data_IF_487257653147
#
_entry.id   IF_487257653147
#
_cell.length_a   1.000
_cell.length_b   1.000
_cell.length_c   1.000
_cell.angle_alpha   90.00
_cell.angle_beta   90.00
_cell.angle_gamma   90.00
#
_symmetry.space_group_name_H-M   'P 1'
#
loop_
_entity.id
_entity.type
_entity.pdbx_description
1 polymer ?
#
# COMPACT_ATOMS: atom_id res chain seq x y z
N UNK A 1 13.35 -21.23 10.29
CA UNK A 1 12.44 -20.35 10.72
C UNK A 1 12.33 -19.90 8.96
N UNK A 2 11.13 -19.97 8.77
CA UNK A 2 10.91 -19.74 7.19
C UNK A 2 11.11 -18.29 7.19
N UNK A 3 11.83 -17.97 6.49
CA UNK A 3 11.99 -16.02 5.89
C UNK A 3 11.35 -15.97 4.45
N UNK A 4 10.43 -16.14 4.33
CA UNK A 4 9.51 -15.56 3.49
C UNK A 4 9.06 -14.61 3.92
N UNK A 5 9.03 -13.51 3.52
CA UNK A 5 8.62 -12.60 3.63
C UNK A 5 6.74 -12.45 3.72
N UNK A 6 5.99 -11.42 4.46
CA UNK A 6 4.64 -11.52 4.20
C UNK A 6 3.96 -11.22 3.10
N UNK A 7 4.82 -11.19 2.28
CA UNK A 7 4.50 -10.47 0.89
C UNK A 7 3.78 -11.18 -0.05
N UNK A 8 3.42 -12.23 0.44
CA UNK A 8 2.09 -13.45 -0.43
C UNK A 8 0.93 -13.30 0.42
N UNK A 9 0.75 -12.61 1.36
CA UNK A 9 -0.41 -12.99 1.90
C UNK A 9 -1.05 -11.00 1.26
N UNK A 10 -2.01 -10.65 0.74
CA UNK A 10 -3.14 -9.76 0.93
C UNK A 10 -4.04 -9.63 0.93
N UNK A 11 -4.50 -8.34 0.86
CA UNK A 11 -5.85 -8.28 1.21
C UNK A 11 -6.57 -6.75 0.80
N UNK A 12 -6.92 -7.40 -0.59
CA UNK A 12 -7.35 -6.04 -1.50
C UNK A 12 -8.55 -5.57 -0.59
N UNK A 13 -8.65 -4.10 -0.27
CA UNK A 13 -9.52 -3.32 0.05
C UNK A 13 -10.69 -2.18 -1.30
N UNK A 14 -11.94 -2.21 -0.84
CA UNK A 14 -12.44 -1.02 -1.73
C UNK A 14 -13.98 -0.49 -0.55
N UNK A 15 -13.96 0.79 -1.14
CA UNK A 15 -14.55 1.64 0.02
C UNK A 15 -15.64 2.48 -1.30
N UNK A 16 -16.97 2.43 -0.59
CA UNK A 16 -17.72 3.26 -1.15
C UNK A 16 -18.42 4.17 -0.19
N UNK A 17 -18.50 5.66 0.07
CA UNK A 17 -18.10 6.17 0.83
C UNK A 17 -18.96 7.62 0.10
N UNK A 18 -19.95 8.60 1.43
CA UNK A 18 -20.78 9.77 1.34
C UNK A 18 -20.12 10.43 1.06
N UNK A 19 -18.61 10.46 0.54
CA UNK A 19 -17.65 11.89 0.37
C UNK A 19 -16.27 11.21 0.13
N UNK A 20 -15.45 12.73 -0.27
CA UNK A 20 -14.09 12.69 -0.04
C UNK A 20 -13.11 12.57 1.13
N UNK A 21 -13.46 13.29 2.19
CA UNK A 21 -12.93 13.81 3.42
C UNK A 21 -13.56 12.53 4.64
N UNK A 22 -12.47 11.83 5.00
CA UNK A 22 -12.41 10.69 5.98
C UNK A 22 -12.84 11.39 7.43
N UNK A 23 -12.32 12.25 7.64
CA UNK A 23 -12.90 12.67 9.30
C UNK A 23 -14.18 13.50 8.89
N UNK A 24 -15.00 13.73 8.03
CA UNK A 24 -16.59 14.16 8.30
C UNK A 24 -17.21 13.25 7.11
N UNK A 25 -16.70 12.49 6.28
CA UNK A 25 -17.68 11.39 5.87
C UNK A 25 -17.51 10.38 6.29
N UNK A 26 -18.61 9.56 5.63
CA UNK A 26 -19.03 7.93 6.20
C UNK A 26 -18.59 6.78 5.03
N UNK A 27 -18.74 5.62 5.73
CA UNK A 27 -18.05 4.52 4.85
C UNK A 27 -19.78 3.97 4.75
N UNK A 28 -19.76 3.53 3.33
CA UNK A 28 -21.38 2.93 3.27
C UNK A 28 -21.32 1.50 2.86
N UNK A 29 -20.35 1.57 2.00
CA UNK A 29 -19.93 0.03 1.42
C UNK A 29 -18.23 -0.31 1.81
N UNK A 30 -18.55 -1.39 1.95
CA UNK A 30 -16.98 -1.97 2.29
C UNK A 30 -16.77 -3.32 1.68
N UNK A 31 -15.53 -3.58 0.43
CA UNK A 31 -15.55 -4.78 0.08
C UNK A 31 -14.08 -4.91 0.19
N UNK A 32 -13.61 -6.09 0.58
CA UNK A 32 -12.75 -6.58 0.70
C UNK A 32 -12.09 -8.20 0.11
N UNK A 33 -11.12 -8.83 -0.24
CA UNK A 33 -10.59 -10.06 -0.50
C UNK A 33 -9.11 -10.21 -0.17
N UNK A 34 -9.11 -10.97 0.09
CA UNK A 34 -7.26 -11.80 0.75
C UNK A 34 -7.24 -12.69 -0.52
N UNK A 35 -6.08 -12.07 -1.10
CA UNK A 35 -5.34 -13.02 -1.57
C UNK A 35 -3.94 -13.66 -1.34
N UNK A 36 -4.10 -14.92 -1.46
CA UNK A 36 -2.67 -15.91 -1.32
C UNK A 36 -1.67 -16.03 -2.52
N UNK A 37 -0.77 -15.36 -2.57
CA UNK A 37 0.24 -15.31 -4.21
C UNK A 37 -0.70 -14.73 -4.90
N UNK A 38 -1.03 -15.29 -5.69
CA UNK A 38 -2.10 -14.70 -7.00
C UNK A 38 -3.53 -14.78 -7.36
N UNK A 39 -4.06 -16.27 -5.97
CA UNK A 39 -5.02 -17.29 -5.59
C UNK A 39 -6.07 -15.96 -4.66
N UNK A 40 -7.08 -15.81 -5.01
CA UNK A 40 -8.80 -15.36 -4.77
C UNK A 40 -8.77 -16.11 -3.17
N UNK A 41 -9.18 -15.82 -2.31
CA UNK A 41 -9.72 -16.33 -1.38
C UNK A 41 -11.06 -15.39 -0.51
N UNK A 42 -10.93 -15.47 0.87
CA UNK A 42 -12.08 -15.14 1.55
C UNK A 42 -12.56 -13.89 1.24
N UNK A 43 -13.80 -13.45 1.20
CA UNK A 43 -14.31 -12.26 0.67
C UNK A 43 -14.67 -11.67 2.11
N UNK A 44 -15.00 -10.38 2.45
CA UNK A 44 -15.84 -9.16 3.33
C UNK A 44 -16.51 -8.10 2.38
N UNK A 45 -17.99 -8.41 3.27
CA UNK A 45 -18.68 -7.10 2.25
C UNK A 45 -19.78 -6.71 3.74
N UNK A 46 -19.78 -5.73 3.66
CA UNK A 46 -20.83 -5.08 4.52
C UNK A 46 -21.50 -3.53 3.48
N UNK A 47 -22.50 -3.52 4.00
CA UNK A 47 -23.26 -2.33 3.53
C UNK A 47 -23.46 -1.38 5.11
N UNK A 48 -23.05 -0.46 5.31
CA UNK A 48 -23.15 0.49 6.50
C UNK A 48 -24.29 1.87 6.58
N UNK A 49 -25.09 2.24 7.73
CA UNK A 49 -25.51 3.33 7.73
C UNK A 49 -24.71 4.50 7.84
N UNK A 50 -24.61 5.68 7.35
CA UNK A 50 -24.36 7.03 7.51
C UNK A 50 -24.37 7.93 8.65
N UNK A 51 -23.87 8.48 9.36
CA UNK A 51 -24.25 9.56 10.12
C UNK A 51 -25.55 10.58 9.99
N UNK A 52 -25.30 10.82 8.16
CA UNK A 52 -25.98 11.76 7.68
C UNK A 52 -26.59 11.35 6.23
N UNK A 53 -27.45 12.42 5.69
CA UNK A 53 -28.05 11.37 4.19
C UNK A 53 -27.04 11.63 3.41
N UNK A 54 -27.19 10.59 2.25
CA UNK A 54 -25.98 9.99 1.40
C UNK A 54 -26.30 11.16 0.26
N UNK A 55 -24.92 11.86 -0.08
CA UNK A 55 -25.40 13.06 -1.07
C UNK A 55 -25.25 12.67 -2.46
N UNK A 56 -26.69 13.24 -2.93
CA UNK A 56 -26.82 12.76 -4.33
C UNK A 56 -25.50 12.62 -5.34
N UNK A 57 -24.78 13.55 -5.39
CA UNK A 57 -23.42 13.48 -5.86
C UNK A 57 -22.78 12.00 -5.88
N UNK A 58 -22.49 11.43 -4.71
CA UNK A 58 -22.33 10.20 -4.20
C UNK A 58 -23.11 9.18 -4.57
N UNK A 59 -24.15 9.32 -4.67
CA UNK A 59 -25.34 8.19 -5.46
C UNK A 59 -25.08 8.32 -6.37
N UNK A 60 -24.49 9.56 -7.20
CA UNK A 60 -24.74 9.05 -8.86
C UNK A 60 -23.23 8.47 -8.95
N UNK A 61 -22.01 8.25 -8.27
CA UNK A 61 -20.91 7.66 -8.78
C UNK A 61 -21.26 5.23 -8.31
N UNK A 62 -21.89 5.58 -7.19
CA UNK A 62 -21.95 4.01 -6.44
C UNK A 62 -23.20 3.72 -6.75
N UNK A 63 -24.23 4.20 -7.00
CA UNK A 63 -25.93 3.68 -6.79
C UNK A 63 -26.00 3.32 -5.58
N UNK A 64 -25.69 3.94 -4.46
CA UNK A 64 -26.34 3.39 -3.02
C UNK A 64 -26.93 4.67 -2.63
N UNK A 65 -28.34 4.22 -2.28
CA UNK A 65 -29.13 5.79 -1.82
C UNK A 65 -29.38 5.12 0.22
N UNK A 66 -30.18 5.99 0.37
CA UNK A 66 -30.35 6.00 2.34
C UNK A 66 -31.10 4.43 2.49
N UNK A 67 -32.18 4.43 1.42
CA UNK A 67 -33.08 3.49 1.69
C UNK A 67 -32.60 2.16 1.66
N UNK A 68 -31.17 2.13 0.85
CA UNK A 68 -30.51 0.97 0.82
C UNK A 68 -29.64 0.31 2.04
N UNK A 69 -29.61 1.16 3.02
CA UNK A 69 -28.49 1.25 4.01
C UNK A 69 -29.29 1.61 5.06
N UNK A 70 -30.56 1.52 5.29
CA UNK A 70 -31.49 2.60 6.61
C UNK A 70 -31.61 1.06 7.69
N UNK A 71 -31.47 0.28 7.16
CA UNK A 71 -31.36 -1.08 8.44
C UNK A 71 -29.91 -1.20 8.42
N UNK A 72 -28.95 -0.93 8.01
CA UNK A 72 -27.67 -1.44 8.04
C UNK A 72 -26.98 -0.72 9.17
N UNK A 73 -26.11 -1.39 10.18
CA UNK A 73 -25.15 -0.82 11.38
C UNK A 73 -24.35 0.27 10.95
N UNK A 74 -24.30 1.01 11.99
CA UNK A 74 -22.79 1.86 11.69
C UNK A 74 -21.61 1.44 11.26
N UNK A 75 -21.08 1.59 10.31
CA UNK A 75 -19.58 1.00 10.20
C UNK A 75 -18.57 1.00 11.24
N UNK A 76 -18.59 2.02 12.39
CA UNK A 76 -17.98 1.52 13.43
C UNK A 76 -17.83 -0.05 14.11
N UNK A 77 -19.34 -0.66 14.45
CA UNK A 77 -19.85 -1.88 14.60
C UNK A 77 -18.79 -2.91 13.44
N UNK A 78 -18.65 -2.56 12.53
CA UNK A 78 -18.01 -3.76 11.42
C UNK A 78 -16.35 -3.31 11.36
N UNK A 79 -15.43 -2.23 12.02
CA UNK A 79 -14.07 -1.93 11.86
C UNK A 79 -13.38 -3.19 12.60
N UNK A 80 -14.30 -3.77 13.79
CA UNK A 80 -13.30 -4.60 14.21
C UNK A 80 -13.22 -6.00 13.52
N UNK A 81 -14.24 -6.42 12.95
CA UNK A 81 -14.45 -7.63 11.97
C UNK A 81 -13.46 -7.73 10.46
N UNK A 82 -13.52 -6.10 10.33
CA UNK A 82 -12.62 -5.56 8.76
C UNK A 82 -11.32 -5.71 9.55
N UNK A 83 -10.68 -5.09 10.25
CA UNK A 83 -9.49 -5.62 11.16
C UNK A 83 -8.79 -6.77 11.17
N UNK A 84 -9.48 -7.36 12.07
CA UNK A 84 -9.56 -9.02 11.70
C UNK A 84 -9.53 -9.73 10.50
N UNK A 85 -10.15 -9.35 9.47
CA UNK A 85 -10.06 -9.55 8.37
C UNK A 85 -8.83 -9.36 7.16
N UNK A 86 -8.34 -8.47 8.19
CA UNK A 86 -7.04 -7.68 6.80
C UNK A 86 -5.57 -8.09 7.77
N UNK A 87 -5.94 -8.65 8.95
CA UNK A 87 -5.00 -9.00 10.19
C UNK A 87 -3.86 -10.20 9.03
N UNK A 88 -2.68 -9.46 9.39
CA UNK A 88 -1.36 -10.70 9.16
C UNK A 88 -1.03 -10.27 7.50
N UNK A 89 -1.83 -9.12 6.77
CA UNK A 89 -1.73 -9.00 5.57
C UNK A 89 -1.23 -7.57 4.45
N UNK A 90 -1.00 -7.62 3.80
CA UNK A 90 -0.16 -6.21 3.45
C UNK A 90 -1.55 -5.63 2.25
N UNK A 91 -2.04 -4.35 2.85
CA UNK A 91 -3.58 -3.81 2.29
C UNK A 91 -3.09 -3.82 1.17
N UNK A 92 -3.87 -4.05 0.07
CA UNK A 92 -3.65 -3.54 -1.65
C UNK A 92 -5.34 -2.36 -1.81
N UNK A 93 -4.73 -1.80 -3.05
CA UNK A 93 -6.11 -0.61 -3.07
C UNK A 93 -5.88 -0.27 -4.09
N UNK A 94 -6.83 0.56 -4.86
CA UNK A 94 -6.74 1.02 -6.58
C UNK A 94 -6.78 2.35 -5.58
N UNK A 95 -5.80 3.44 -6.36
CA UNK A 95 -6.04 4.67 -5.50
C UNK A 95 -5.60 4.49 -3.57
N UNK A 96 -4.89 3.70 -3.36
CA UNK A 96 -5.08 3.10 -1.71
C UNK A 96 -4.81 4.16 -0.68
N UNK A 97 -4.05 5.74 -1.27
CA UNK A 97 -4.32 6.18 -0.21
C UNK A 97 -5.77 6.79 0.28
N UNK A 98 -6.60 6.52 -0.17
CA UNK A 98 -8.03 7.21 0.21
C UNK A 98 -9.05 6.12 1.12
N UNK A 99 -8.91 4.99 0.43
CA UNK A 99 -9.29 3.77 1.67
C UNK A 99 -8.62 3.28 2.86
N UNK A 100 -7.39 3.63 2.85
CA UNK A 100 -6.45 3.43 4.04
C UNK A 100 -6.86 4.73 4.73
N UNK A 101 -6.99 5.98 4.50
CA UNK A 101 -7.25 6.85 5.30
C UNK A 101 -8.79 6.85 5.79
N UNK A 102 -9.69 6.05 4.89
CA UNK A 102 -11.17 5.81 5.63
C UNK A 102 -10.93 4.96 6.56
N UNK A 103 -9.78 3.98 6.29
CA UNK A 103 -10.18 2.77 7.66
C UNK A 103 -9.37 3.24 8.99
N UNK A 104 -8.33 3.93 8.36
CA UNK A 104 -7.85 4.60 10.20
C UNK A 104 -8.21 5.68 10.85
N UNK A 105 -9.55 6.48 10.02
CA UNK A 105 -10.30 7.09 10.57
C UNK A 105 -11.29 6.49 11.14
N UNK A 106 -11.70 5.02 10.86
CA UNK A 106 -13.13 4.61 11.04
C UNK A 106 -12.77 3.96 12.55
N UNK A 107 -11.27 3.38 12.50
CA UNK A 107 -10.41 2.36 13.41
C UNK A 107 -10.50 3.56 14.76
N UNK A 108 -10.13 4.77 14.70
CA UNK A 108 -9.76 5.79 15.82
C UNK A 108 -11.27 6.18 16.10
N UNK A 109 -12.33 6.67 15.79
CA UNK A 109 -13.61 6.61 15.67
C UNK A 109 -14.40 5.31 16.06
N UNK A 110 -14.15 4.46 16.26
CA UNK A 110 -14.64 2.89 16.70
C UNK A 110 -13.65 2.87 18.20
N UNK A 111 -12.69 3.85 18.11
CA UNK A 111 -11.66 3.45 19.61
C UNK A 111 -10.70 2.70 19.67
N UNK A 112 -10.54 2.10 18.51
CA UNK A 112 -9.20 1.04 18.03
C UNK A 112 -8.33 1.36 17.38
N UNK A 113 -7.37 0.78 17.33
CA UNK A 113 -5.89 1.25 17.09
C UNK A 113 -5.59 0.68 15.40
N UNK A 114 -5.42 1.76 14.59
CA UNK A 114 -5.11 2.10 12.98
C UNK A 114 -4.48 1.34 12.78
N UNK A 115 -4.56 0.05 11.78
CA UNK A 115 -3.91 -1.14 11.07
C UNK A 115 -2.41 -0.38 10.90
N UNK A 116 -1.48 -1.40 11.56
CA UNK A 116 0.09 -1.28 11.43
C UNK A 116 0.28 -1.70 9.75
N UNK A 117 -0.33 -2.43 8.77
CA UNK A 117 0.17 -2.99 7.91
C UNK A 117 0.42 -2.26 6.51
N UNK A 118 1.39 -2.85 6.16
CA UNK A 118 2.04 -2.08 4.67
C UNK A 118 0.62 -2.20 3.95
N UNK A 119 1.10 -0.94 2.51
CA UNK A 119 -0.15 -0.88 2.20
C UNK A 119 0.67 -0.38 0.49
N UNK A 120 0.30 -1.25 -0.60
CA UNK A 120 -0.01 -1.25 -2.21
C UNK A 120 -0.64 -0.41 -2.61
N UNK A 121 -0.34 0.49 -3.45
CA UNK A 121 -1.04 1.19 -4.82
C UNK A 121 -1.21 0.40 -5.62
N UNK A 122 -2.50 -0.12 -6.69
CA UNK A 122 -2.19 -0.50 -8.02
C UNK A 122 -1.86 -0.09 -8.91
N UNK A 123 -2.31 1.41 -8.87
CA UNK A 123 -1.85 2.51 -9.73
C UNK A 123 -0.52 2.82 -9.95
N UNK A 124 -0.02 3.03 -8.56
CA UNK A 124 1.60 2.51 -8.83
C UNK A 124 2.45 2.13 -9.51
N UNK A 125 2.16 0.73 -9.08
CA UNK A 125 2.79 -0.62 -9.57
C UNK A 125 2.51 -0.41 -11.09
N UNK A 126 1.00 -0.26 -11.02
CA UNK A 126 0.63 -0.27 -12.91
C UNK A 126 1.65 0.31 -14.11
N UNK A 127 1.61 1.94 -13.39
CA UNK A 127 2.25 2.75 -13.53
C UNK A 127 3.94 2.44 -14.09
N UNK A 128 4.58 1.46 -13.28
CA UNK A 128 6.18 0.95 -13.24
C UNK A 128 6.11 0.22 -14.41
N UNK A 129 5.05 -1.17 -13.45
CA UNK A 129 4.51 -2.12 -14.90
C UNK A 129 4.38 -2.20 -16.39
N UNK A 130 3.50 -1.56 -16.68
CA UNK A 130 3.02 -0.55 -17.78
C UNK A 130 2.97 0.31 -18.11
N UNK A 131 4.38 1.17 -18.28
CA UNK A 131 4.44 2.27 -19.07
C UNK A 131 3.78 3.16 -20.44
N UNK A 132 3.59 1.91 -21.32
CA UNK A 132 2.88 1.82 -22.26
C UNK A 132 1.38 2.52 -21.79
N UNK A 133 0.61 2.09 -20.87
CA UNK A 133 -0.83 2.11 -20.96
C UNK A 133 -0.77 3.57 -20.88
N UNK A 134 -1.91 4.38 -21.22
CA UNK A 134 -1.71 5.70 -21.03
C UNK A 134 -3.14 6.03 -19.88
N UNK A 135 -3.86 5.05 -20.04
CA UNK A 135 -4.59 5.10 -18.26
C UNK A 135 -4.75 4.35 -17.43
N UNK A 136 -4.57 4.47 -16.19
CA UNK A 136 -4.12 3.46 -14.84
C UNK A 136 -5.17 3.52 -13.89
N UNK A 137 -6.69 3.92 -14.83
CA UNK A 137 -7.70 3.83 -14.35
C UNK A 137 -8.25 2.79 -13.80
N UNK A 138 -9.21 1.98 -12.82
CA UNK A 138 -9.43 0.50 -12.83
C UNK A 138 -10.69 0.25 -14.20
N UNK A 139 -11.30 0.91 -14.21
CA UNK A 139 -11.62 0.71 -15.71
C UNK A 139 -11.11 0.58 -17.02
N UNK A 140 -10.28 1.45 -17.12
CA UNK A 140 -9.35 1.11 -18.51
C UNK A 140 -8.57 -0.01 -18.18
N UNK A 141 -7.91 -0.37 -17.00
CA UNK A 141 -6.72 -1.35 -16.69
C UNK A 141 -7.45 -3.13 -17.01
N UNK A 142 -8.97 -2.92 -16.37
CA UNK A 142 -10.19 -3.85 -16.64
C UNK A 142 -9.98 -4.34 -17.63
N UNK A 143 -10.42 -3.15 -18.75
CA UNK A 143 -10.75 -3.17 -20.31
C UNK A 143 -9.36 -3.62 -20.92
N UNK A 144 -8.28 -3.27 -20.86
CA UNK A 144 -7.11 -3.68 -21.19
C UNK A 144 -6.59 -4.99 -20.92
N UNK A 145 -6.51 -5.56 -19.95
CA UNK A 145 -6.59 -6.69 -19.78
C UNK A 145 -7.33 -7.67 -19.71
N UNK A 146 -8.32 -7.34 -19.74
CA UNK A 146 -9.93 -8.40 -20.07
C UNK A 146 -10.23 -8.62 -18.77
N UNK A 147 -9.97 -8.03 -17.49
CA UNK A 147 -10.69 -8.52 -16.63
C UNK A 147 -12.51 -8.15 -16.48
N UNK A 148 -12.99 -8.74 -15.77
CA UNK A 148 -14.70 -8.60 -15.26
C UNK A 148 -14.80 -7.80 -14.35
N UNK A 149 -15.55 -6.58 -14.91
CA UNK A 149 -15.96 -6.03 -13.92
C UNK A 149 -17.77 -5.96 -13.47
N UNK A 150 -18.43 -6.92 -13.06
CA UNK A 150 -19.82 -6.49 -13.06
C UNK A 150 -20.60 -5.70 -12.75
N UNK A 151 -20.27 -4.98 -11.94
CA UNK A 151 -20.72 -3.57 -11.41
C UNK A 151 -20.10 -2.48 -10.99
N UNK A 152 -19.57 -1.43 -11.92
CA UNK A 152 -18.46 -0.99 -11.35
C UNK A 152 -19.32 0.12 -10.12
N UNK A 153 -18.20 1.14 -9.37
CA UNK A 153 -18.49 1.47 -8.24
C UNK A 153 -19.11 0.80 -7.28
N UNK A 154 -19.30 -0.49 -7.08
CA UNK A 154 -19.66 -1.61 -6.03
C UNK A 154 -18.96 -2.18 -5.27
N UNK A 155 -17.97 -1.84 -3.76
CA UNK A 155 -16.63 -2.22 -3.34
C UNK A 155 -16.72 -3.19 -3.45
N UNK A 156 -17.58 -4.52 -3.68
CA UNK A 156 -16.30 -5.61 -3.37
C UNK A 156 -16.30 -6.12 -4.55
N UNK A 157 -17.38 -6.01 -6.19
CA UNK A 157 -17.29 -6.07 -7.55
C UNK A 157 -16.04 -5.24 -7.68
N UNK A 158 -15.34 -4.17 -7.12
CA UNK A 158 -13.90 -3.10 -7.62
C UNK A 158 -12.47 -3.71 -6.42
N UNK A 159 -13.19 -3.84 -5.69
CA UNK A 159 -12.05 -5.37 -5.10
C UNK A 159 -11.61 -6.55 -5.36
N UNK A 160 -12.53 -6.88 -5.78
CA UNK A 160 -12.48 -8.41 -6.51
C UNK A 160 -11.78 -8.18 -8.45
N UNK A 161 -12.08 -6.94 -8.85
CA UNK A 161 -11.49 -6.73 -10.22
C UNK A 161 -10.18 -6.10 -9.71
N UNK A 162 -9.92 -5.69 -8.43
CA UNK A 162 -8.54 -4.89 -7.95
C UNK A 162 -7.62 -6.55 -7.63
N UNK A 163 -8.43 -7.46 -7.49
CA UNK A 163 -7.35 -8.51 -6.93
C UNK A 163 -7.31 -9.29 -8.26
N UNK A 164 -8.10 -9.27 -9.28
CA UNK A 164 -7.67 -10.27 -10.46
C UNK A 164 -6.23 -9.25 -11.09
N UNK A 165 -6.76 -7.55 -10.97
CA UNK A 165 -5.57 -6.61 -11.52
C UNK A 165 -4.12 -6.93 -10.93
N UNK A 166 -4.34 -7.20 -9.64
CA UNK A 166 -3.17 -7.38 -8.56
C UNK A 166 -2.48 -8.70 -8.87
N UNK A 167 -3.04 -9.63 -9.47
CA UNK A 167 -2.21 -11.05 -9.59
C UNK A 167 -1.73 -10.71 -11.23
N UNK A 168 -2.30 -9.86 -11.93
CA UNK A 168 -1.51 -9.47 -13.35
C UNK A 168 -0.03 -9.04 -13.31
N UNK A 169 -0.20 -8.25 -12.18
CA UNK A 169 0.66 -7.04 -11.80
C UNK A 169 1.87 -7.55 -11.25
N UNK A 170 1.59 -8.78 -10.18
CA UNK A 170 2.46 -9.72 -9.47
C UNK A 170 3.63 -10.48 -10.39
N UNK A 171 2.84 -11.06 -11.89
CA UNK A 171 2.86 -11.79 -12.83
C UNK A 171 3.99 -11.23 -13.58
N UNK A 172 3.79 -9.22 -13.74
CA UNK A 172 4.78 -8.87 -14.41
C UNK A 172 5.87 -8.30 -13.71
N UNK A 173 5.53 -8.27 -12.50
CA UNK A 173 6.65 -7.83 -11.74
C UNK A 173 7.50 -9.09 -11.55
N UNK A 174 6.99 -10.10 -11.30
CA UNK A 174 8.17 -11.72 -11.27
C UNK A 174 8.60 -11.79 -13.22
N UNK A 175 8.16 -11.66 -13.97
CA UNK A 175 9.19 -11.21 -15.35
C UNK A 175 9.92 -10.36 -15.93
N UNK A 176 9.16 -8.89 -14.71
CA UNK A 176 10.76 -8.46 -14.79
C UNK A 176 11.70 -8.33 -13.87
N UNK A 177 11.45 -9.32 -12.91
CA UNK A 177 12.50 -9.63 -12.06
C UNK A 177 12.53 -8.77 -10.49
N UNK A 178 11.44 -8.52 -10.42
CA UNK A 178 11.22 -7.42 -8.81
C UNK A 178 10.78 -8.55 -8.02
N UNK A 179 11.40 -7.85 -7.38
CA UNK A 179 11.03 -8.94 -5.54
C UNK A 179 10.53 -8.57 -4.78
N UNK A 180 9.22 -9.31 -4.18
CA UNK A 180 8.52 -9.10 -3.46
C UNK A 180 8.37 -7.15 -2.38
N UNK A 181 9.39 -6.86 -1.94
CA UNK A 181 10.08 -6.03 -1.33
C UNK A 181 10.14 -4.71 -2.57
N UNK A 182 10.28 -5.25 -3.62
CA UNK A 182 10.47 -4.18 -4.79
C UNK A 182 8.84 -3.67 -4.94
N UNK A 183 8.04 -4.75 -5.04
CA UNK A 183 6.51 -4.66 -5.22
C UNK A 183 5.99 -3.62 -4.04
N UNK A 184 6.45 -3.60 -2.69
CA UNK A 184 5.99 -3.44 -1.94
C UNK A 184 6.27 -1.65 -1.68
N UNK A 185 8.05 -1.38 -2.28
CA UNK A 185 8.11 -0.09 -2.30
C UNK A 185 7.54 1.01 -3.48
N UNK A 186 7.54 0.17 -4.57
CA UNK A 186 6.61 0.58 -5.70
C UNK A 186 5.54 1.02 -5.69
N UNK A 187 4.53 -0.02 -4.82
CA UNK A 187 3.46 0.32 -4.23
C UNK A 187 3.12 1.23 -3.56
N UNK A 188 3.73 1.59 -2.95
CA UNK A 188 3.58 2.31 -1.44
C UNK A 188 2.89 3.77 -1.49
N UNK A 189 1.60 3.68 -1.11
CA UNK A 189 0.70 5.08 -0.99
C UNK A 189 2.18 5.88 -0.84
N UNK A 190 1.88 7.28 -1.26
CA UNK A 190 1.99 8.75 -0.64
C UNK A 190 1.93 8.64 0.41
N UNK A 191 2.11 9.45 1.73
CA UNK A 191 2.23 9.65 3.37
C UNK A 191 1.48 8.96 4.18
N UNK A 192 1.24 7.14 3.88
CA UNK A 192 0.70 6.29 4.65
C UNK A 192 1.97 6.54 5.91
N UNK A 193 1.94 7.16 6.64
CA UNK A 193 3.06 6.89 7.78
C UNK A 193 3.08 5.73 9.03
N UNK A 194 1.69 5.26 8.80
CA UNK A 194 1.44 3.85 9.65
C UNK A 194 1.73 2.81 9.10
N UNK A 195 3.27 2.31 8.93
CA UNK A 195 3.53 1.03 7.96
C UNK A 195 4.96 1.17 9.01
N UNK A 196 5.10 0.53 10.52
CA UNK A 196 5.84 -0.38 10.91
C UNK A 196 5.78 -1.86 10.12
N UNK A 197 5.67 -1.99 9.73
CA UNK A 197 5.94 -3.62 9.36
C UNK A 197 6.96 -3.59 10.71
N UNK A 198 6.69 -4.84 11.90
CA UNK A 198 7.46 -5.25 12.61
C UNK A 198 8.54 -5.91 11.86
N UNK A 199 9.91 -4.85 12.04
CA UNK A 199 10.72 -6.19 10.99
C UNK A 199 11.32 -6.04 9.74
N UNK A 200 10.60 -4.85 9.17
CA UNK A 200 10.80 -3.94 7.67
C UNK A 200 12.24 -2.57 7.95
N UNK A 201 13.09 -3.17 8.77
CA UNK A 201 13.99 -2.10 8.14
C UNK A 201 13.69 -2.42 6.71
N UNK A 202 13.87 -1.42 5.73
CA UNK A 202 13.77 -1.45 4.69
C UNK A 202 15.50 -1.71 4.30
N UNK A 203 15.88 -2.46 4.36
CA UNK A 203 17.43 -3.29 4.39
C UNK A 203 17.08 -4.63 5.37
N UNK A 204 17.36 -5.86 4.45
CA UNK A 204 17.37 -7.01 5.14
C UNK A 204 18.50 -7.14 6.00
N UNK A 205 17.94 -8.05 7.56
CA UNK A 205 19.16 -8.34 8.52
C UNK A 205 20.55 -8.14 7.74
N UNK A 206 20.97 -8.11 6.13
CA UNK A 206 22.08 -8.23 5.56
C UNK A 206 22.72 -6.89 4.79
N UNK A 207 21.94 -6.40 4.80
CA UNK A 207 22.08 -5.02 4.47
C UNK A 207 22.04 -4.01 5.51
N UNK A 208 21.47 -4.34 6.94
CA UNK A 208 21.71 -3.46 8.33
C UNK A 208 23.37 -3.55 8.35
N UNK A 209 23.20 -5.23 8.61
CA UNK A 209 24.86 -5.47 8.72
C UNK A 209 25.90 -5.17 8.03
N UNK A 210 25.48 -4.72 6.57
CA UNK A 210 26.67 -3.90 5.55
C UNK A 210 27.16 -2.90 6.16
N UNK A 211 25.89 -1.65 6.58
CA UNK A 211 25.76 -0.72 6.65
C UNK A 211 26.44 -0.69 8.44
N UNK A 212 26.06 -1.04 8.83
CA UNK A 212 27.30 -1.28 10.54
C UNK A 212 28.52 -1.16 10.61
N UNK A 213 28.39 -2.35 9.25
CA UNK A 213 30.21 -2.88 9.06
C UNK A 213 30.91 -1.89 8.54
N UNK A 214 30.26 -1.33 7.28
CA UNK A 214 30.83 0.05 6.63
C UNK A 214 31.36 1.14 7.39
N UNK A 215 30.19 1.43 8.46
CA UNK A 215 29.94 2.44 9.22
C UNK A 215 31.36 2.33 10.51
N UNK A 216 31.21 1.26 10.65
CA UNK A 216 32.77 1.06 11.42
C UNK A 216 34.37 0.78 10.87
N UNK A 217 33.81 0.10 9.68
CA UNK A 217 35.52 0.29 8.84
C UNK A 217 35.47 1.63 7.85
N UNK A 218 34.66 2.39 7.75
CA UNK A 218 34.66 3.49 6.66
C UNK A 218 34.75 3.08 5.17
N UNK A 219 33.90 1.89 4.71
CA UNK A 219 34.39 1.39 3.83
C UNK A 219 33.06 1.98 2.73
N UNK A 220 33.51 2.45 1.44
CA UNK A 220 31.99 2.70 0.80
C UNK A 220 31.05 1.82 0.30
N UNK A 221 29.85 2.22 0.30
CA UNK A 221 28.55 1.20 -0.03
C UNK A 221 28.01 2.23 -1.02
N UNK A 222 27.48 1.24 -2.49
CA UNK A 222 26.58 1.40 -3.19
C UNK A 222 25.21 1.54 -2.76
N UNK A 223 24.41 2.70 -2.16
CA UNK A 223 22.88 2.39 -2.25
C UNK A 223 22.33 2.66 -3.54
N UNK A 224 21.27 1.40 -3.83
CA UNK A 224 20.09 1.82 -4.06
C UNK A 224 19.23 2.51 -3.64
N UNK A 225 19.08 3.79 -3.97
CA UNK A 225 18.11 4.87 -3.43
C UNK A 225 16.87 5.62 -4.82
N UNK A 226 15.52 5.54 -3.95
CA UNK A 226 14.52 6.03 -4.47
C UNK A 226 14.27 7.80 -4.23
N UNK A 227 14.66 8.29 -4.47
CA UNK A 227 14.19 9.72 -4.84
C UNK A 227 12.62 10.36 -4.01
N UNK A 228 12.76 11.20 -3.74
CA UNK A 228 11.01 11.69 -3.34
C UNK A 228 10.15 11.70 -4.39
N UNK A 229 10.48 11.74 -5.51
CA UNK A 229 9.83 11.69 -6.63
C UNK A 229 9.40 10.06 -7.32
N UNK A 230 10.21 9.02 -6.30
CA UNK A 230 10.01 7.92 -7.51
C UNK A 230 11.16 7.26 -8.15
N UNK A 231 11.92 8.04 -8.17
CA UNK A 231 13.33 7.80 -9.49
C UNK A 231 14.06 6.95 -8.62
N UNK A 232 14.74 5.91 -9.06
CA UNK A 232 15.69 5.11 -8.43
C UNK A 232 17.10 5.45 -8.76
N UNK A 233 18.15 5.67 -8.31
CA UNK A 233 19.58 6.22 -8.22
C UNK A 233 20.11 5.20 -7.80
N UNK A 234 21.65 5.18 -8.02
CA UNK A 234 22.75 4.61 -7.45
C UNK A 234 23.83 5.63 -7.18
N UNK A 235 23.76 5.34 -5.51
CA UNK A 235 25.25 6.32 -4.98
C UNK A 235 25.99 5.69 -4.14
N UNK A 236 27.03 6.34 -4.14
CA UNK A 236 28.55 5.87 -3.63
C UNK A 236 28.39 6.50 -2.00
N UNK A 237 28.23 6.01 -1.08
CA UNK A 237 28.00 6.47 0.14
C UNK A 237 29.04 6.12 1.11
N UNK A 238 30.12 6.72 1.94
CA UNK A 238 30.61 6.28 2.97
C UNK A 238 29.53 6.66 4.54
N UNK A 239 28.80 5.52 4.97
CA UNK A 239 28.33 6.09 6.01
C UNK A 239 28.99 6.04 7.26
N UNK A 240 28.29 6.88 7.96
CA UNK A 240 28.65 7.56 9.54
C UNK A 240 28.08 6.60 10.63
N UNK A 241 27.12 6.96 10.62
CA UNK A 241 26.08 6.41 11.88
C UNK A 241 24.55 6.07 10.96
N UNK A 242 23.40 5.54 11.87
CA UNK A 242 22.01 5.16 11.26
C UNK A 242 21.04 5.84 12.62
N UNK A 243 20.54 7.30 12.45
CA UNK A 243 19.80 7.17 13.66
C UNK A 243 18.41 6.65 13.57
N UNK A 244 18.42 6.13 14.81
CA UNK A 244 16.94 5.44 14.86
C UNK A 244 15.56 6.19 15.08
N UNK A 245 15.36 7.65 15.27
CA UNK A 245 14.42 8.69 15.61
C UNK A 245 14.65 9.87 14.61
N UNK A 246 14.36 9.78 13.52
CA UNK A 246 14.00 9.17 12.69
C UNK A 246 14.89 8.22 12.40
N UNK A 247 14.32 7.21 11.66
CA UNK A 247 15.28 5.72 10.77
C UNK A 247 16.41 6.98 9.58
N UNK A 248 17.52 6.82 10.00
CA UNK A 248 18.09 7.96 8.77
C UNK A 248 19.46 7.32 8.67
N UNK A 249 19.82 7.20 7.30
CA UNK A 249 21.45 6.82 7.23
C UNK A 249 21.81 8.60 7.30
N UNK A 250 23.29 8.60 8.07
CA UNK A 250 24.47 9.69 7.83
C UNK A 250 25.20 9.41 7.23
N UNK A 251 25.78 10.07 6.51
CA UNK A 251 27.04 9.06 5.48
C UNK A 251 27.62 10.89 4.24
N UNK A 252 28.73 10.22 3.66
CA UNK A 252 29.36 11.03 2.41
C UNK A 252 29.15 10.43 1.33
N UNK A 253 28.05 11.96 0.61
CA UNK A 253 28.00 11.00 -0.66
C UNK A 253 29.13 11.67 -1.49
N UNK A 254 30.12 10.34 -2.04
CA UNK A 254 31.24 10.56 -3.12
C UNK A 254 31.14 11.62 -4.30
N UNK A 255 29.64 10.89 -5.12
CA UNK A 255 29.71 11.21 -6.23
C UNK A 255 29.50 13.03 -6.10
N UNK A 256 28.83 13.47 -4.96
CA UNK A 256 28.23 15.01 -4.82
C UNK A 256 29.40 15.49 -3.90
N UNK A 257 30.30 14.81 -3.55
CA UNK A 257 31.10 15.80 -3.05
C UNK A 257 30.62 16.24 -1.68
N UNK A 258 29.80 15.52 -0.74
CA UNK A 258 29.24 16.63 0.56
C UNK A 258 28.20 15.76 1.49
N UNK A 259 28.28 15.76 2.96
CA UNK A 259 27.98 15.24 3.70
C UNK A 259 26.20 15.08 3.56
N UNK A 260 25.61 13.90 3.23
CA UNK A 260 23.94 13.95 3.07
C UNK A 260 23.26 12.95 4.44
N UNK A 261 22.13 13.24 4.36
CA UNK A 261 20.76 12.70 5.06
C UNK A 261 20.11 11.52 4.27
N UNK A 262 19.68 10.20 4.18
CA UNK A 262 19.11 9.73 3.67
C UNK A 262 18.19 8.95 4.62
N UNK A 263 16.62 9.31 4.36
CA UNK A 263 15.44 8.22 5.10
C UNK A 263 16.04 6.62 4.89
N UNK A 264 16.19 6.41 5.96
CA UNK A 264 15.89 4.58 5.04
C UNK A 264 15.18 3.95 4.81
N UNK A 265 13.96 4.55 4.81
CA UNK A 265 12.64 3.90 3.66
C UNK A 265 12.84 3.99 2.59
N UNK A 266 13.79 4.75 1.81
CA UNK A 266 14.31 5.27 0.34
C UNK A 266 15.35 4.41 0.29
N UNK A 267 15.84 3.48 0.50
CA UNK A 267 17.12 2.84 0.67
C UNK A 267 16.60 1.00 0.15
N UNK A 268 17.01 1.17 -0.85
CA UNK A 268 16.68 -0.12 -1.69
C UNK A 268 17.28 -1.13 -1.35
N UNK A 269 18.37 -1.28 -1.63
CA UNK A 269 20.13 -2.35 -1.58
C UNK A 269 20.86 -1.15 -1.21
N UNK A 270 21.75 -1.96 -0.09
CA UNK A 270 23.24 -2.08 -0.04
C UNK A 270 24.49 -3.19 -0.41
N UNK A 271 25.29 -2.40 -1.49
CA UNK A 271 26.16 -3.38 -1.62
C UNK A 271 27.38 -2.79 -1.19
N UNK A 272 28.15 -3.60 -0.82
CA UNK A 272 29.71 -3.35 -0.95
C UNK A 272 30.32 -3.45 -2.12
N UNK A 273 31.36 -2.07 -1.87
CA UNK A 273 32.57 -2.03 -3.36
C UNK A 273 33.51 -2.74 -3.33
#
# INVERSE_FOLDING_TARGET
>A
MDDSLPTERWAVLDFETTGLNPRTCDVIETGAVQVDGRVLGATFHALTAPRAAIPAASSLVHGIVDDDVADAPPFEARVADLLEFLEDRVIVAHHARFDCAFLEQSALRAGLDPPTAAAVDTVRLSRRLFPEIERHDLTSLCATHGIRRERAHRALDDALATAELLAILLERADADGLSSREVLLVGRPAHWRRGRLPGLVLLGAREVELLEEAILTGDIVRLGYLSARGRGRRIAVVPYRIDSAPDRLVGYDVDAGTTRIWPLDRVITVEAT
#
